data_IF_103354872505
#
_entry.id   IF_103354872505
#
_cell.length_a   1.000
_cell.length_b   1.000
_cell.length_c   1.000
_cell.angle_alpha   90.00
_cell.angle_beta   90.00
_cell.angle_gamma   90.00
#
_symmetry.space_group_name_H-M   'P 1'
#
loop_
_entity.id
_entity.type
_entity.pdbx_description
1 polymer ?
#
# COMPACT_ATOMS: atom_id res chain seq x y z
N UNK A 1 -41.45 -24.27 -51.93
CA UNK A 1 -40.82 -23.14 -53.61
C UNK A 1 -39.42 -23.11 -53.57
N UNK A 2 -39.29 -23.66 -54.50
CA UNK A 2 -38.02 -23.17 -55.33
C UNK A 2 -37.47 -21.73 -55.24
N UNK A 3 -36.32 -21.33 -55.26
CA UNK A 3 -36.05 -20.26 -56.02
C UNK A 3 -34.47 -20.76 -55.81
N UNK A 4 -33.55 -21.29 -56.09
CA UNK A 4 -31.87 -21.02 -56.91
C UNK A 4 -32.17 -19.76 -57.75
N UNK A 5 -31.20 -19.06 -57.45
CA UNK A 5 -30.45 -18.25 -58.53
C UNK A 5 -28.56 -17.81 -58.53
N UNK A 6 -28.17 -18.46 -59.51
CA UNK A 6 -26.55 -18.77 -59.70
C UNK A 6 -26.29 -17.70 -60.36
N UNK A 7 -25.31 -16.31 -60.49
CA UNK A 7 -23.92 -15.79 -61.43
C UNK A 7 -22.98 -15.92 -60.72
N UNK A 8 -21.48 -15.84 -61.32
CA UNK A 8 -20.55 -15.90 -61.23
C UNK A 8 -19.73 -14.54 -62.24
N UNK A 9 -18.85 -13.80 -61.44
CA UNK A 9 -17.92 -12.97 -62.80
C UNK A 9 -16.88 -12.48 -61.31
N UNK A 10 -15.98 -13.17 -61.59
CA UNK A 10 -14.56 -12.48 -61.99
C UNK A 10 -13.77 -11.57 -61.81
N UNK A 11 -12.19 -11.27 -61.53
CA UNK A 11 -11.38 -10.29 -61.77
C UNK A 11 -10.71 -9.59 -60.43
N UNK A 12 -9.58 -10.36 -59.72
CA UNK A 12 -8.16 -9.43 -59.77
C UNK A 12 -8.07 -8.09 -59.51
N UNK A 13 -7.84 -7.50 -58.01
CA UNK A 13 -6.96 -6.27 -57.78
C UNK A 13 -6.47 -6.48 -56.41
N UNK A 14 -4.85 -7.12 -56.48
CA UNK A 14 -4.46 -7.05 -55.48
C UNK A 14 -4.29 -5.40 -54.66
N UNK A 15 -4.11 -5.05 -53.40
CA UNK A 15 -3.15 -4.08 -53.07
C UNK A 15 -2.78 -4.04 -51.21
N UNK A 16 -1.56 -4.07 -51.22
CA UNK A 16 -0.88 -4.01 -49.57
C UNK A 16 -1.51 -2.79 -49.13
N UNK A 17 -2.21 -2.90 -47.62
CA UNK A 17 -1.94 -2.11 -47.05
C UNK A 17 -1.61 -2.97 -45.45
N UNK A 18 -0.48 -2.63 -45.12
CA UNK A 18 0.12 -2.46 -43.52
C UNK A 18 -0.08 -1.68 -43.22
N UNK A 19 -1.27 -1.63 -42.45
CA UNK A 19 -1.57 -0.57 -41.25
C UNK A 19 -1.20 -0.79 -40.11
N UNK A 20 0.26 -0.47 -39.60
CA UNK A 20 0.53 -0.68 -38.65
C UNK A 20 -0.18 -0.30 -37.07
N UNK A 21 -0.77 -1.26 -36.60
CA UNK A 21 -1.55 -0.87 -35.58
C UNK A 21 -0.30 -0.79 -34.12
N UNK A 22 0.09 1.18 -34.16
CA UNK A 22 0.92 1.14 -33.19
C UNK A 22 -0.43 1.69 -32.10
N UNK A 23 -0.56 0.34 -31.15
CA UNK A 23 -1.07 0.51 -30.20
C UNK A 23 -0.46 1.98 -29.33
N UNK A 24 -1.35 2.96 -28.51
CA UNK A 24 -0.81 4.46 -27.93
C UNK A 24 -0.28 3.28 -26.76
N UNK A 25 0.82 3.69 -26.36
CA UNK A 25 1.89 3.53 -25.31
C UNK A 25 1.08 3.28 -24.27
N UNK A 26 0.00 2.25 -23.24
CA UNK A 26 -0.26 2.24 -22.03
C UNK A 26 0.43 3.29 -21.03
N UNK A 27 -0.88 3.80 -20.44
CA UNK A 27 0.03 4.49 -18.90
C UNK A 27 0.99 3.89 -18.42
N UNK A 28 2.18 3.41 -18.46
CA UNK A 28 2.48 2.34 -17.25
C UNK A 28 1.89 2.99 -15.55
N UNK A 29 1.80 1.86 -14.62
CA UNK A 29 0.98 2.36 -13.55
C UNK A 29 2.22 2.84 -12.84
N UNK A 30 1.90 4.04 -12.19
CA UNK A 30 2.40 4.98 -11.35
C UNK A 30 2.98 3.62 -9.92
N UNK A 31 4.59 3.78 -9.95
CA UNK A 31 4.62 2.46 -8.56
C UNK A 31 3.81 3.08 -7.45
N UNK A 32 2.60 2.00 -6.69
CA UNK A 32 2.35 2.40 -5.48
C UNK A 32 3.44 2.56 -4.59
N UNK A 33 4.18 3.93 -3.94
CA UNK A 33 4.43 3.80 -2.57
C UNK A 33 4.36 2.88 -1.54
N UNK A 34 5.49 2.35 -1.70
CA UNK A 34 5.73 1.17 -1.02
C UNK A 34 5.86 1.35 0.27
N UNK A 35 5.75 0.84 1.69
CA UNK A 35 5.70 1.14 2.66
C UNK A 35 6.97 0.51 3.32
N UNK A 36 8.33 1.28 3.90
CA UNK A 36 9.44 0.51 4.40
C UNK A 36 9.15 -0.39 5.22
N UNK A 37 9.85 -1.39 4.83
CA UNK A 37 10.10 -2.54 5.41
C UNK A 37 10.38 -2.19 7.62
N UNK A 38 11.26 -1.21 7.87
CA UNK A 38 11.30 -0.73 8.56
C UNK A 38 10.44 -0.47 9.74
N UNK A 39 9.31 0.43 9.49
CA UNK A 39 7.99 0.84 9.38
C UNK A 39 7.15 -0.54 10.16
N UNK A 40 7.21 -1.53 9.25
CA UNK A 40 6.77 -2.71 10.13
C UNK A 40 7.64 -3.21 11.24
N UNK A 41 8.85 -3.12 11.24
CA UNK A 41 9.62 -3.76 12.44
C UNK A 41 9.40 -2.41 13.55
N UNK A 42 9.18 -1.52 13.14
CA UNK A 42 9.07 -0.17 14.67
C UNK A 42 7.93 -0.68 15.05
N UNK A 43 6.54 -1.05 14.59
CA UNK A 43 5.30 -1.61 14.83
C UNK A 43 5.10 -2.94 15.78
N UNK A 44 6.08 -4.13 15.13
CA UNK A 44 5.98 -5.20 15.67
C UNK A 44 6.85 -4.83 16.96
N UNK A 45 8.01 -4.46 17.33
CA UNK A 45 8.69 -3.83 17.91
C UNK A 45 8.00 -3.35 19.42
N UNK A 46 7.00 -2.44 19.13
CA UNK A 46 5.94 -1.67 19.97
C UNK A 46 4.83 -2.44 20.52
N UNK A 47 4.45 -3.09 18.91
CA UNK A 47 3.40 -3.94 19.63
C UNK A 47 4.13 -5.18 21.12
N UNK A 48 5.11 -5.37 20.85
CA UNK A 48 6.01 -6.53 21.56
C UNK A 48 6.51 -5.85 22.89
N UNK A 49 6.94 -4.82 22.61
CA UNK A 49 6.97 -3.81 24.50
C UNK A 49 6.01 -3.78 24.68
N UNK A 50 4.74 -3.06 24.35
CA UNK A 50 3.48 -2.43 25.39
C UNK A 50 2.88 -3.92 25.73
N UNK A 51 2.96 -5.47 25.07
CA UNK A 51 2.70 -6.55 25.50
C UNK A 51 3.30 -7.37 26.60
N UNK A 52 4.77 -7.12 26.70
CA UNK A 52 6.00 -6.69 28.08
C UNK A 52 5.38 -5.89 29.31
N UNK A 53 4.58 -4.93 29.10
CA UNK A 53 3.66 -4.55 29.80
C UNK A 53 2.53 -4.31 29.70
N UNK A 54 1.72 -5.41 30.07
CA UNK A 54 0.37 -5.99 29.64
C UNK A 54 -0.74 -4.96 29.27
N UNK A 55 -0.24 -4.50 28.26
CA UNK A 55 -1.53 -3.68 27.52
C UNK A 55 -2.22 -4.94 26.50
N UNK A 56 -1.40 -5.33 25.77
CA UNK A 56 -2.05 -6.91 25.04
C UNK A 56 -2.73 -6.43 23.81
N UNK A 57 -1.69 -5.42 23.25
CA UNK A 57 -2.16 -5.66 21.55
C UNK A 57 -2.05 -6.86 20.72
N UNK A 58 -3.04 -7.12 20.02
CA UNK A 58 -3.33 -8.16 19.29
C UNK A 58 -1.84 -8.74 18.16
N UNK A 59 -1.73 -9.61 18.53
CA UNK A 59 0.52 -9.95 17.55
C UNK A 59 -0.43 -10.73 15.84
N UNK A 60 -1.40 -11.59 16.14
CA UNK A 60 -1.46 -11.99 14.73
C UNK A 60 -2.47 -11.42 13.91
N UNK A 61 -2.98 -10.40 14.13
CA UNK A 61 -4.02 -9.60 13.65
C UNK A 61 -3.39 -9.16 11.75
N UNK A 62 -4.04 -8.99 10.97
CA UNK A 62 -4.23 -8.64 9.98
C UNK A 62 -4.41 -7.23 9.55
N UNK A 63 -3.35 -6.28 10.04
CA UNK A 63 -3.42 -5.02 10.21
C UNK A 63 -3.29 -4.31 8.73
N UNK A 64 -4.69 -3.34 8.79
CA UNK A 64 -4.92 -1.98 7.32
C UNK A 64 -3.85 -0.86 7.60
N UNK A 65 -3.00 -0.59 6.35
CA UNK A 65 -2.37 0.46 6.67
C UNK A 65 -2.06 1.47 5.92
N UNK A 66 -2.02 2.74 5.94
CA UNK A 66 -2.56 3.86 5.00
C UNK A 66 -1.20 5.20 5.72
N UNK A 67 -0.52 5.58 4.70
CA UNK A 67 -0.20 6.86 5.35
C UNK A 67 -0.60 8.16 5.31
N UNK A 68 0.02 8.90 7.00
CA UNK A 68 -1.18 9.76 7.03
C UNK A 68 -0.25 11.09 7.51
N UNK A 69 0.52 11.34 6.51
CA UNK A 69 1.71 12.69 6.69
C UNK A 69 0.52 13.84 6.22
N UNK A 70 0.70 14.85 7.26
CA UNK A 70 0.04 15.86 6.49
C UNK A 70 0.36 16.19 5.19
N UNK A 71 -0.17 16.62 3.94
CA UNK A 71 -0.01 17.75 3.17
C UNK A 71 1.27 19.08 3.31
N UNK A 72 1.97 19.06 2.88
CA UNK A 72 3.05 19.81 2.76
C UNK A 72 4.12 19.40 3.80
N UNK A 73 3.83 18.34 4.55
CA UNK A 73 4.90 18.47 5.41
C UNK A 73 6.32 17.22 4.96
N UNK A 74 7.36 18.12 5.04
CA UNK A 74 8.60 17.74 4.48
C UNK A 74 9.83 17.48 5.76
N UNK A 75 10.01 16.62 5.26
CA UNK A 75 11.53 15.40 5.75
C UNK A 75 10.63 14.69 7.53
N UNK A 76 9.69 14.30 7.24
CA UNK A 76 8.80 13.37 8.52
C UNK A 76 7.67 12.78 7.77
N UNK A 77 7.56 11.22 8.73
CA UNK A 77 6.62 10.47 7.64
C UNK A 77 5.85 10.02 8.90
N UNK A 78 4.28 9.58 8.46
CA UNK A 78 3.92 8.74 9.50
C UNK A 78 2.66 7.75 8.69
N UNK A 79 2.54 6.88 9.19
CA UNK A 79 1.80 5.67 8.98
C UNK A 79 0.78 5.04 9.93
N UNK A 80 -0.11 4.77 9.54
CA UNK A 80 -0.75 4.54 10.72
C UNK A 80 -1.85 2.84 10.09
N UNK A 81 -1.37 1.85 11.01
CA UNK A 81 -1.92 0.73 11.25
C UNK A 81 -3.00 0.83 11.63
N UNK A 82 -4.18 0.33 11.36
CA UNK A 82 -5.65 -0.10 12.04
C UNK A 82 -6.05 -1.55 11.85
N UNK A 83 -6.66 -1.99 13.11
CA UNK A 83 -7.59 -3.27 13.27
C UNK A 83 -8.80 -3.21 14.63
N UNK A 84 -9.38 -4.05 13.89
CA UNK A 84 -10.64 -4.28 14.85
C UNK A 84 -11.21 -5.57 15.13
N UNK A 85 -11.46 -5.28 16.83
CA UNK A 85 -11.90 -6.81 17.11
C UNK A 85 -12.97 -6.67 18.08
N UNK A 86 -12.78 -7.44 18.95
CA UNK A 86 -14.13 -7.20 19.79
C UNK A 86 -14.20 -6.54 21.07
N UNK A 87 -12.41 -6.11 21.22
CA UNK A 87 -12.35 -4.99 22.55
C UNK A 87 -11.87 -3.22 21.76
N UNK A 88 -12.31 -3.50 20.72
CA UNK A 88 -12.36 -2.01 19.74
C UNK A 88 -11.24 -1.86 18.84
N UNK A 89 -11.12 -0.68 18.08
CA UNK A 89 -10.26 -0.02 17.37
C UNK A 89 -9.07 0.41 18.27
N UNK A 90 -8.33 -0.52 17.31
CA UNK A 90 -7.02 -0.68 17.73
C UNK A 90 -6.06 0.37 16.27
N UNK A 91 -5.61 1.33 16.77
CA UNK A 91 -4.75 2.12 16.08
C UNK A 91 -3.12 2.06 16.17
N UNK A 92 -2.35 2.05 15.49
CA UNK A 92 -0.49 2.39 15.96
C UNK A 92 -0.30 3.11 14.96
N UNK A 93 0.39 4.33 15.47
CA UNK A 93 0.98 5.15 14.58
C UNK A 93 2.49 5.18 14.60
N UNK A 94 3.31 4.87 13.46
CA UNK A 94 4.41 5.11 13.30
C UNK A 94 4.79 6.44 12.30
N UNK A 95 5.60 6.99 13.27
CA UNK A 95 6.03 8.09 12.72
C UNK A 95 7.61 8.23 13.06
N UNK A 96 8.16 9.11 11.74
CA UNK A 96 9.68 9.03 11.60
C UNK A 96 10.61 10.44 10.94
N UNK A 97 11.51 11.03 11.53
CA UNK A 97 12.32 12.02 10.28
C UNK A 97 12.93 10.95 9.17
N UNK A 98 12.61 11.64 7.89
CA UNK A 98 13.67 11.46 6.84
C UNK A 98 15.06 11.65 7.18
N UNK A 99 16.07 10.15 7.78
CA UNK A 99 17.20 10.97 7.64
C UNK A 99 17.72 9.64 7.62
N UNK A 100 19.38 9.28 7.81
CA UNK A 100 20.13 8.64 7.37
C UNK A 100 20.02 7.73 8.59
N UNK A 101 19.79 8.19 9.50
CA UNK A 101 19.49 7.25 11.00
C UNK A 101 18.29 7.22 11.71
N UNK A 102 16.98 6.83 11.10
CA UNK A 102 15.94 7.46 11.82
C UNK A 102 15.73 6.88 13.37
N UNK A 103 14.89 7.84 14.01
CA UNK A 103 14.29 7.23 15.33
C UNK A 103 13.11 7.12 15.30
N UNK A 104 12.59 5.77 15.26
CA UNK A 104 10.88 5.68 14.91
C UNK A 104 10.26 5.65 16.27
N UNK A 105 9.24 6.89 16.16
CA UNK A 105 7.94 7.06 17.41
C UNK A 105 6.87 6.48 17.25
N UNK A 106 6.47 5.45 18.53
CA UNK A 106 5.18 4.13 17.80
C UNK A 106 4.24 4.96 19.00
N UNK A 107 3.12 4.84 18.57
CA UNK A 107 1.99 5.62 19.72
C UNK A 107 1.02 4.30 18.85
N UNK A 108 0.62 3.86 20.46
CA UNK A 108 -0.60 2.77 20.25
C UNK A 108 -2.03 3.59 20.91
N UNK A 109 -3.03 3.63 20.23
CA UNK A 109 -4.44 3.41 20.50
C UNK A 109 -5.34 2.84 20.84
N UNK A 110 -6.20 2.52 21.61
CA UNK A 110 -7.52 1.97 21.87
C UNK A 110 -8.75 2.63 21.82
N UNK A 111 -9.54 2.66 20.65
CA UNK A 111 -10.43 3.56 20.49
C UNK A 111 -10.38 5.19 20.96
N UNK A 112 -9.52 5.42 20.15
CA UNK A 112 -8.41 6.45 20.26
C UNK A 112 -7.96 7.32 21.06
N UNK A 113 -7.83 6.34 22.92
CA UNK A 113 -7.23 7.22 23.51
C UNK A 113 -6.12 6.50 23.77
N UNK A 114 -4.84 7.12 23.51
CA UNK A 114 -3.23 6.89 23.74
C UNK A 114 -2.58 5.81 24.74
N UNK A 115 -2.45 4.56 24.77
CA UNK A 115 -2.46 3.64 25.81
C UNK A 115 -0.88 3.19 26.25
N UNK A 116 -0.15 2.93 24.81
CA UNK A 116 1.26 3.39 25.08
C UNK A 116 2.26 3.83 23.85
N UNK A 117 3.30 4.57 24.31
CA UNK A 117 4.12 4.78 23.60
C UNK A 117 5.75 4.63 23.60
N UNK A 118 6.09 4.52 22.94
CA UNK A 118 7.80 4.03 22.76
C UNK A 118 8.48 4.84 21.23
N UNK A 119 10.14 4.45 21.22
CA UNK A 119 10.61 4.77 20.27
C UNK A 119 11.86 3.55 20.08
N UNK A 120 12.09 3.48 19.31
CA UNK A 120 13.27 2.62 18.49
C UNK A 120 14.40 3.11 17.07
N UNK A 121 15.27 2.35 17.44
CA UNK A 121 16.01 3.05 16.27
C UNK A 121 16.60 1.46 16.04
N UNK A 122 16.52 1.52 14.29
CA UNK A 122 16.27 -0.03 13.63
C UNK A 122 17.92 0.60 13.07
N UNK A 123 18.98 -0.23 13.29
CA UNK A 123 20.42 -0.63 12.48
C UNK A 123 19.54 -0.40 11.21
N UNK A 124 20.95 0.32 10.21
CA UNK A 124 21.11 0.06 8.78
C UNK A 124 22.02 -1.13 8.53
N UNK A 125 21.38 -2.54 8.13
CA UNK A 125 22.02 -3.47 7.37
C UNK A 125 23.28 -3.25 6.29
#
# INVERSE_FOLDING_TARGET
MRKTNIIFIISLISLFFIVGCTNPPSPTPSPTPEIPSEVYEARDWGITQANLEDVRVPMDAVWSVVNITPEGLVGYTTYRFTYIDNEGTWTIEVGYPIVLEPIYNVEIFLNGLSIWEGSIQIPFD
#
